data_IF_547403360365
#
_entry.id   IF_547403360365
#
_cell.length_a   1.000
_cell.length_b   1.000
_cell.length_c   1.000
_cell.angle_alpha   90.00
_cell.angle_beta   90.00
_cell.angle_gamma   90.00
#
_symmetry.space_group_name_H-M   'P 1'
#
loop_
_entity.id
_entity.type
_entity.pdbx_description
1 polymer ?
#
# COMPACT_ATOMS: atom_id res chain seq x y z
N UNK A 1 24.04 39.66 -23.99
CA UNK A 1 23.76 38.19 -24.07
C UNK A 1 23.99 37.71 -22.83
N UNK A 2 22.58 37.35 -22.56
CA UNK A 2 22.59 36.68 -21.13
C UNK A 2 23.70 35.50 -21.00
N UNK A 3 24.37 35.31 -19.53
CA UNK A 3 25.24 34.06 -19.52
C UNK A 3 24.18 33.14 -19.53
N UNK A 4 24.50 31.82 -19.94
CA UNK A 4 23.66 30.61 -19.54
C UNK A 4 23.73 30.50 -18.51
N UNK A 5 22.91 30.35 -17.19
CA UNK A 5 23.53 30.09 -15.69
C UNK A 5 23.35 28.33 -15.79
N UNK A 6 24.09 27.93 -15.26
CA UNK A 6 23.78 26.27 -15.19
C UNK A 6 22.98 26.32 -13.57
N UNK A 7 21.56 25.49 -14.08
CA UNK A 7 21.00 25.16 -12.65
C UNK A 7 21.08 23.66 -12.30
N UNK A 8 21.48 23.15 -10.95
CA UNK A 8 21.73 22.24 -10.60
C UNK A 8 20.31 21.63 -10.27
N UNK A 9 19.96 20.36 -10.68
CA UNK A 9 18.30 19.89 -10.71
C UNK A 9 18.78 18.49 -9.92
N UNK A 10 17.96 18.24 -8.50
CA UNK A 10 17.45 16.94 -8.04
C UNK A 10 16.34 16.84 -8.34
N UNK A 11 15.97 15.81 -9.50
CA UNK A 11 14.35 15.15 -9.05
C UNK A 11 14.71 13.30 -8.50
N UNK A 12 13.35 12.93 -8.05
CA UNK A 12 12.55 11.88 -6.85
C UNK A 12 11.38 11.47 -7.02
N UNK A 13 10.75 10.60 -7.47
CA UNK A 13 9.41 10.38 -7.05
C UNK A 13 9.26 9.13 -7.02
N UNK A 14 8.30 8.85 -6.08
CA UNK A 14 7.54 7.59 -5.53
C UNK A 14 6.31 6.99 -6.04
N UNK A 15 6.34 5.97 -6.28
CA UNK A 15 4.90 5.40 -6.96
C UNK A 15 4.10 4.65 -6.17
N UNK A 16 4.81 4.34 -4.44
CA UNK A 16 3.81 4.38 -3.45
C UNK A 16 4.06 5.05 -2.28
N UNK A 17 2.83 5.75 -1.61
CA UNK A 17 3.28 6.44 -0.59
C UNK A 17 2.09 6.15 0.12
N UNK A 18 2.35 6.69 1.58
CA UNK A 18 1.42 6.90 2.45
C UNK A 18 1.48 8.73 3.15
N UNK A 19 0.67 9.64 2.76
CA UNK A 19 1.02 11.07 3.64
C UNK A 19 -0.01 11.52 3.82
N UNK A 20 0.00 11.63 5.33
CA UNK A 20 -0.62 12.60 6.15
C UNK A 20 -0.79 14.10 6.52
N UNK A 21 -1.41 14.47 7.31
CA UNK A 21 -1.33 16.26 7.31
C UNK A 21 0.14 16.27 8.22
N UNK A 22 0.39 15.77 9.65
CA UNK A 22 1.83 15.60 10.07
C UNK A 22 3.30 15.77 9.16
N UNK A 23 3.16 14.78 8.70
CA UNK A 23 4.34 14.52 7.50
C UNK A 23 4.12 15.87 6.39
N UNK A 24 2.62 15.82 5.72
CA UNK A 24 2.97 16.64 4.72
C UNK A 24 3.65 18.19 5.34
N UNK A 25 2.88 18.78 6.78
CA UNK A 25 3.71 19.81 7.25
C UNK A 25 4.87 19.95 7.92
N UNK A 26 5.28 19.09 7.86
CA UNK A 26 6.78 18.74 7.96
C UNK A 26 7.71 18.95 6.74
N UNK A 27 6.83 18.40 5.72
CA UNK A 27 8.00 18.14 4.18
C UNK A 27 7.95 19.75 3.71
N UNK A 28 6.78 20.56 3.94
CA UNK A 28 6.50 21.65 2.77
C UNK A 28 7.19 23.02 3.97
N UNK A 29 7.44 22.44 5.64
CA UNK A 29 8.50 23.07 5.92
C UNK A 29 9.89 23.10 5.89
N UNK A 30 10.47 22.01 5.84
CA UNK A 30 11.73 21.79 4.83
C UNK A 30 11.93 22.61 3.54
N UNK A 31 10.94 22.15 2.70
CA UNK A 31 10.40 22.91 1.48
C UNK A 31 10.50 24.33 1.37
N UNK A 32 10.11 24.62 2.13
CA UNK A 32 10.14 26.24 2.29
C UNK A 32 10.83 27.09 3.37
N UNK A 33 11.96 26.13 4.19
CA UNK A 33 13.65 26.75 4.57
C UNK A 33 14.02 28.18 4.10
N UNK A 34 13.71 29.05 4.73
CA UNK A 34 14.39 30.25 4.27
C UNK A 34 13.65 30.90 2.79
N UNK A 35 12.35 30.60 2.58
CA UNK A 35 11.27 31.12 1.83
C UNK A 35 10.81 32.35 2.39
N UNK A 36 10.40 33.08 1.70
CA UNK A 36 9.32 34.60 2.35
C UNK A 36 8.11 34.23 1.91
N UNK A 37 7.25 34.91 2.45
CA UNK A 37 5.21 33.84 2.66
C UNK A 37 5.30 34.23 0.94
N UNK A 38 5.48 35.05 0.50
CA UNK A 38 5.02 35.59 -0.93
C UNK A 38 5.09 34.72 -2.25
N UNK A 39 6.29 33.80 -1.71
CA UNK A 39 6.98 32.94 -2.94
C UNK A 39 7.01 31.68 -2.64
N UNK A 40 5.38 31.29 -2.08
CA UNK A 40 5.11 29.75 -1.41
C UNK A 40 3.81 29.95 -2.56
N UNK A 41 3.53 28.59 -2.87
CA UNK A 41 2.19 28.40 -3.82
C UNK A 41 1.68 26.69 -3.49
N UNK A 42 0.41 26.50 -2.87
CA UNK A 42 -0.08 25.31 -2.76
C UNK A 42 -1.56 25.55 -3.52
N UNK A 43 -1.61 24.14 -4.20
CA UNK A 43 -2.74 24.30 -5.38
C UNK A 43 -2.90 22.80 -5.29
N UNK A 44 -4.73 23.07 -5.51
CA UNK A 44 -5.11 21.84 -6.44
C UNK A 44 -5.81 21.82 -7.46
N UNK A 45 -6.28 20.62 -8.05
CA UNK A 45 -7.26 20.33 -8.91
C UNK A 45 -8.37 19.54 -8.83
N UNK A 46 -9.56 20.18 -8.83
CA UNK A 46 -10.99 19.37 -8.77
C UNK A 46 -12.00 19.59 -9.79
N UNK A 47 -12.58 18.63 -10.34
CA UNK A 47 -13.69 18.89 -11.37
C UNK A 47 -12.85 19.67 -12.45
N UNK A 48 -11.64 19.70 -13.16
CA UNK A 48 -11.33 21.00 -13.27
C UNK A 48 -11.24 22.47 -13.31
N UNK A 49 -11.21 22.67 -12.11
CA UNK A 49 -11.36 23.97 -11.39
C UNK A 49 -9.94 23.68 -10.76
N UNK A 50 -8.63 24.65 -10.80
CA UNK A 50 -7.59 24.85 -10.14
C UNK A 50 -7.80 26.09 -8.88
N UNK A 51 -7.64 25.55 -7.63
CA UNK A 51 -7.39 26.46 -6.43
C UNK A 51 -5.79 26.54 -6.31
N UNK A 52 -5.62 28.02 -5.89
CA UNK A 52 -4.28 28.30 -5.46
C UNK A 52 -4.73 29.37 -4.00
N UNK A 53 -3.12 28.84 -3.01
CA UNK A 53 -3.26 29.82 -1.76
C UNK A 53 -1.61 29.75 -1.51
N UNK A 54 -1.61 30.61 -0.80
CA UNK A 54 -0.21 30.51 -0.11
C UNK A 54 -0.07 30.23 1.17
N UNK A 55 -0.99 29.17 1.78
CA UNK A 55 -0.89 28.52 3.00
C UNK A 55 -1.85 27.18 2.60
N UNK A 56 -1.24 26.05 3.16
CA UNK A 56 -2.35 24.32 2.90
C UNK A 56 -3.56 24.90 4.09
N UNK A 57 -3.58 25.71 4.83
CA UNK A 57 -4.58 25.88 5.60
C UNK A 57 -6.02 26.71 4.92
N UNK A 58 -5.39 27.55 4.41
CA UNK A 58 -6.15 28.29 3.20
C UNK A 58 -7.00 28.26 1.97
N UNK A 59 -6.20 27.02 1.47
CA UNK A 59 -6.38 25.91 0.67
C UNK A 59 -7.24 24.70 0.94
N UNK A 60 -7.02 24.23 2.33
CA UNK A 60 -7.92 23.46 2.84
C UNK A 60 -9.51 24.23 2.85
N UNK A 61 -9.38 25.32 3.05
CA UNK A 61 -10.65 26.32 3.92
C UNK A 61 -11.40 26.19 2.46
N UNK A 62 -10.31 26.75 1.33
CA UNK A 62 -11.11 27.29 -0.02
C UNK A 62 -11.71 26.31 -0.76
N UNK A 63 -11.27 24.96 -0.36
CA UNK A 63 -11.87 23.89 -0.71
C UNK A 63 -13.04 23.19 -0.28
N UNK A 64 -12.91 23.21 0.96
CA UNK A 64 -14.30 22.87 2.12
C UNK A 64 -15.34 24.29 1.62
N UNK A 65 -14.93 25.53 1.02
CA UNK A 65 -16.15 26.50 1.01
C UNK A 65 -16.47 26.08 -0.49
N UNK A 66 -15.75 25.45 -1.56
CA UNK A 66 -15.86 25.23 -2.87
C UNK A 66 -17.23 24.66 -2.88
N UNK A 67 -18.39 25.11 -3.90
CA UNK A 67 -19.54 24.66 -4.61
C UNK A 67 -19.09 23.14 -5.42
N UNK A 68 -18.01 22.78 -5.53
CA UNK A 68 -17.78 21.66 -7.03
C UNK A 68 -18.32 19.96 -6.40
N UNK A 69 -18.55 19.61 -6.69
CA UNK A 69 -19.08 18.43 -6.45
C UNK A 69 -18.21 17.52 -5.98
N UNK A 70 -18.49 16.29 -5.31
CA UNK A 70 -17.85 15.42 -4.42
C UNK A 70 -17.41 15.54 -2.99
N UNK A 71 -16.86 14.61 -2.22
CA UNK A 71 -16.07 15.01 -0.93
C UNK A 71 -15.02 15.68 -0.59
N UNK A 72 -15.27 16.91 0.06
CA UNK A 72 -14.29 18.00 0.29
C UNK A 72 -13.03 16.95 1.31
N UNK A 73 -13.43 16.07 1.29
CA UNK A 73 -12.21 14.94 2.40
C UNK A 73 -11.17 14.56 1.78
N UNK A 74 -11.94 14.09 0.33
CA UNK A 74 -11.13 13.69 -0.53
C UNK A 74 -10.47 14.39 -1.67
N UNK A 75 -9.13 14.03 -1.61
CA UNK A 75 -7.42 14.44 -1.75
C UNK A 75 -7.38 13.73 -3.29
N UNK A 76 -7.31 14.12 -4.40
CA UNK A 76 -6.38 13.09 -5.50
C UNK A 76 -5.64 14.02 -5.82
N UNK A 77 -5.53 15.42 -6.07
CA UNK A 77 -3.62 15.67 -6.22
C UNK A 77 -3.75 17.07 -5.35
N UNK A 78 -2.21 17.79 -5.01
CA UNK A 78 -1.90 18.47 -3.94
C UNK A 78 -0.44 18.79 -4.65
N UNK A 79 -0.36 19.78 -4.96
CA UNK A 79 1.06 21.04 -5.51
C UNK A 79 1.35 21.67 -4.47
N UNK A 80 2.46 21.54 -4.26
CA UNK A 80 3.39 22.82 -3.81
C UNK A 80 4.47 23.15 -4.60
N UNK A 81 5.01 24.54 -4.74
CA UNK A 81 5.64 25.28 -4.89
C UNK A 81 6.46 26.17 -4.30
N UNK A 82 7.68 26.77 -4.71
CA UNK A 82 8.16 27.91 -3.64
C UNK A 82 9.00 28.21 -4.98
N UNK A 83 9.41 29.37 -5.04
CA UNK A 83 10.38 30.12 -6.13
C UNK A 83 10.61 31.56 -5.61
N UNK A 84 12.43 31.63 -5.74
CA UNK A 84 12.96 32.90 -5.44
C UNK A 84 13.71 33.53 -6.64
N UNK A 85 14.18 32.65 -7.63
CA UNK A 85 14.22 33.44 -8.81
C UNK A 85 15.83 32.50 -9.22
N UNK A 86 16.24 32.16 -7.91
CA UNK A 86 17.40 31.77 -7.96
C UNK A 86 17.56 30.05 -7.05
N UNK A 87 16.11 29.55 -6.68
CA UNK A 87 16.16 28.44 -5.96
C UNK A 87 14.62 28.08 -6.37
N UNK A 88 14.04 27.05 -6.45
CA UNK A 88 13.18 26.30 -6.55
C UNK A 88 12.84 25.23 -6.08
N UNK A 89 11.90 24.40 -5.09
CA UNK A 89 11.35 23.46 -5.35
C UNK A 89 9.61 23.18 -5.41
N UNK A 90 9.41 22.19 -5.94
CA UNK A 90 8.21 21.89 -6.28
C UNK A 90 8.13 20.37 -5.77
N UNK A 91 6.75 19.96 -5.40
CA UNK A 91 6.16 18.76 -4.40
C UNK A 91 4.75 18.44 -5.32
N UNK A 92 4.63 17.43 -5.54
CA UNK A 92 3.56 16.95 -6.93
C UNK A 92 3.18 15.63 -6.17
N UNK A 93 1.89 15.71 -5.39
CA UNK A 93 1.10 14.94 -4.98
C UNK A 93 0.25 14.49 -5.70
N UNK A 94 0.37 13.44 -6.47
CA UNK A 94 -0.72 12.75 -7.10
C UNK A 94 -1.41 11.23 -6.86
N UNK A 95 -2.63 10.98 -6.90
CA UNK A 95 -3.04 9.70 -6.49
C UNK A 95 -2.14 8.53 -7.17
N UNK A 96 -1.13 8.56 -7.79
CA UNK A 96 -0.27 7.62 -8.24
C UNK A 96 1.26 7.90 -8.02
N UNK A 97 1.38 8.89 -7.72
CA UNK A 97 2.97 9.27 -7.61
C UNK A 97 3.33 10.16 -6.42
N UNK A 98 4.03 10.58 -6.10
CA UNK A 98 4.77 11.70 -5.33
C UNK A 98 6.26 11.89 -5.98
N UNK A 99 6.01 13.25 -6.60
CA UNK A 99 7.42 13.50 -7.10
C UNK A 99 8.20 14.86 -6.41
N UNK A 100 9.36 15.29 -6.00
CA UNK A 100 10.05 16.30 -5.63
C UNK A 100 10.83 16.52 -6.70
N UNK A 101 10.71 17.68 -6.97
CA UNK A 101 11.95 18.92 -8.11
C UNK A 101 12.92 19.82 -6.91
N UNK A 102 13.97 19.71 -6.78
CA UNK A 102 14.71 20.68 -6.23
C UNK A 102 15.67 21.28 -7.25
N UNK A 103 15.66 22.92 -7.51
CA UNK A 103 16.29 23.49 -8.66
C UNK A 103 17.14 24.59 -7.57
N UNK A 104 18.51 25.10 -8.02
CA UNK A 104 19.36 26.08 -7.34
C UNK A 104 20.29 26.43 -8.10
N UNK A 105 21.44 27.56 -8.47
CA UNK A 105 22.28 27.41 -8.44
C UNK A 105 23.63 26.64 -7.84
N UNK A 106 23.33 27.08 -6.67
CA UNK A 106 24.36 26.19 -5.60
C UNK A 106 23.99 24.60 -5.66
N UNK A 107 24.66 23.84 -5.82
CA UNK A 107 24.55 22.12 -6.21
C UNK A 107 24.63 21.52 -4.72
N UNK A 108 25.18 22.10 -3.90
CA UNK A 108 25.39 21.86 -2.02
C UNK A 108 23.85 22.00 -1.53
N UNK A 109 23.71 23.15 -1.76
CA UNK A 109 21.96 22.94 -1.36
C UNK A 109 20.99 22.11 -2.20
N UNK A 110 21.38 22.26 -3.40
CA UNK A 110 19.85 21.60 -4.06
C UNK A 110 20.00 19.85 -3.59
N UNK A 111 21.61 19.54 -3.14
CA UNK A 111 21.61 17.95 -2.67
C UNK A 111 21.08 17.98 -1.20
N UNK A 112 21.83 19.18 -0.33
CA UNK A 112 20.84 18.76 0.50
C UNK A 112 19.70 19.31 1.14
N UNK A 113 18.87 19.73 0.37
CA UNK A 113 17.72 19.75 0.18
C UNK A 113 17.29 18.74 -0.23
N UNK A 114 17.21 17.80 -1.26
CA UNK A 114 17.03 16.73 -1.68
C UNK A 114 16.88 15.51 -0.91
N UNK A 115 18.26 15.40 0.01
CA UNK A 115 18.77 14.44 1.03
C UNK A 115 17.14 14.73 2.41
N UNK A 116 17.33 15.41 2.82
CA UNK A 116 16.29 16.51 3.68
C UNK A 116 15.14 15.91 3.28
N UNK A 117 14.68 16.15 2.30
CA UNK A 117 13.16 15.70 1.75
C UNK A 117 12.66 14.14 1.63
N UNK A 118 14.26 13.37 1.18
CA UNK A 118 13.91 11.78 0.74
C UNK A 118 13.89 11.45 2.18
N UNK A 119 14.76 11.92 3.64
CA UNK A 119 14.69 11.09 4.44
C UNK A 119 13.31 11.20 5.20
N UNK A 120 12.77 12.58 5.10
CA UNK A 120 10.98 11.92 5.38
C UNK A 120 10.21 11.39 4.95
N UNK A 121 10.62 11.16 3.16
CA UNK A 121 9.80 11.03 2.50
C UNK A 121 10.11 9.27 2.49
N UNK A 122 10.98 8.77 2.69
CA UNK A 122 11.68 7.54 2.24
C UNK A 122 11.14 6.58 3.26
N UNK A 123 10.78 6.60 4.96
CA UNK A 123 9.92 5.70 5.40
C UNK A 123 8.48 5.73 5.21
N UNK A 124 7.74 6.53 4.38
CA UNK A 124 6.48 6.15 4.01
C UNK A 124 6.46 5.87 2.69
N UNK A 125 7.86 6.00 1.81
CA UNK A 125 7.62 5.83 0.23
C UNK A 125 8.33 4.39 0.53
N UNK A 126 7.31 3.55 -0.62
CA UNK A 126 8.45 2.37 -1.22
C UNK A 126 7.22 0.86 -0.34
N UNK A 127 6.67 1.22 0.14
CA UNK A 127 5.55 -0.13 0.46
C UNK A 127 5.64 -0.78 -0.85
N UNK A 128 6.18 -1.82 -1.23
CA UNK A 128 6.36 -2.69 -2.46
C UNK A 128 5.27 -2.68 -3.14
N UNK A 129 5.80 -2.29 -4.54
CA UNK A 129 4.36 -2.33 -5.04
C UNK A 129 3.36 -3.07 -5.45
N UNK A 130 2.15 -2.75 -5.08
CA UNK A 130 0.98 -3.92 -4.65
C UNK A 130 1.07 -4.91 -4.85
N UNK A 131 1.20 -5.40 -6.45
CA UNK A 131 1.71 -6.27 -7.37
C UNK A 131 2.24 -7.21 -6.95
N UNK A 132 3.43 -7.09 -6.26
CA UNK A 132 5.03 -7.72 -6.17
C UNK A 132 4.41 -8.04 -4.66
N UNK A 133 4.02 -7.55 -3.89
CA UNK A 133 3.70 -7.51 -2.07
C UNK A 133 2.21 -9.00 -2.40
N UNK A 134 1.39 -8.56 -3.47
CA UNK A 134 0.40 -9.57 -3.21
C UNK A 134 0.91 -11.05 -4.10
N UNK A 135 1.54 -10.46 -5.63
CA UNK A 135 2.10 -11.99 -6.11
C UNK A 135 3.33 -12.37 -5.07
N UNK A 136 4.17 -12.22 -4.34
CA UNK A 136 5.26 -12.37 -3.03
C UNK A 136 4.16 -13.32 -2.40
N UNK A 137 2.91 -12.63 -1.76
CA UNK A 137 2.21 -13.41 -0.95
C UNK A 137 1.29 -14.50 -1.05
N UNK A 138 0.80 -13.92 -2.31
CA UNK A 138 -0.07 -15.24 -3.34
C UNK A 138 0.87 -16.55 -3.44
N UNK A 139 1.77 -16.70 -4.36
CA UNK A 139 3.11 -17.49 -4.21
C UNK A 139 3.52 -18.13 -2.87
N UNK A 140 3.35 -17.63 -1.56
CA UNK A 140 3.97 -18.20 -0.48
C UNK A 140 2.94 -18.83 0.20
N UNK A 141 1.62 -18.27 -0.26
CA UNK A 141 0.07 -18.89 0.16
C UNK A 141 -0.09 -20.23 -0.95
N UNK A 142 0.10 -20.10 -2.06
CA UNK A 142 -0.03 -21.34 -3.04
C UNK A 142 1.01 -22.39 -2.44
N UNK A 143 2.18 -21.98 -2.48
CA UNK A 143 3.71 -22.77 -2.29
C UNK A 143 3.00 -23.78 -0.86
N UNK A 144 2.73 -22.47 0.40
CA UNK A 144 2.19 -23.58 1.23
C UNK A 144 0.73 -24.40 1.47
N UNK A 145 -0.34 -23.99 0.78
CA UNK A 145 -1.26 -24.27 0.30
C UNK A 145 -0.75 -26.21 -0.30
N UNK A 146 0.24 -26.02 -1.42
CA UNK A 146 0.40 -27.05 -2.30
C UNK A 146 1.66 -28.35 -1.27
N UNK A 147 2.08 -27.74 -0.35
CA UNK A 147 2.56 -28.43 0.49
C UNK A 147 1.55 -29.17 1.49
N UNK A 148 0.84 -28.73 1.83
CA UNK A 148 -0.64 -29.19 2.63
C UNK A 148 -1.27 -30.31 1.77
N UNK A 149 -1.32 -30.03 0.43
CA UNK A 149 -2.37 -31.09 -0.96
C UNK A 149 -0.89 -32.04 -0.66
N UNK A 150 -0.03 -31.88 -0.93
CA UNK A 150 0.93 -33.09 -0.90
C UNK A 150 0.86 -34.13 0.06
N UNK A 151 0.99 -33.69 1.46
CA UNK A 151 0.56 -34.42 2.55
C UNK A 151 -0.03 -35.47 2.45
N UNK A 152 -1.52 -34.80 2.10
CA UNK A 152 -3.16 -35.30 1.93
C UNK A 152 -3.08 -36.53 0.92
N UNK A 153 -2.49 -36.01 0.09
CA UNK A 153 -2.14 -36.76 -1.24
C UNK A 153 -1.63 -37.81 -0.51
N UNK A 154 -0.11 -37.97 -0.31
CA UNK A 154 0.28 -38.95 0.34
C UNK A 154 -0.50 -40.10 1.51
N UNK A 155 -0.45 -39.18 2.09
CA UNK A 155 -1.18 -39.69 3.63
C UNK A 155 -2.73 -40.77 2.79
N UNK A 156 -3.53 -40.47 1.82
CA UNK A 156 -4.30 -40.59 1.37
C UNK A 156 -3.73 -42.22 0.18
N UNK A 157 -3.20 -41.38 -0.09
CA UNK A 157 -2.28 -42.67 -1.19
C UNK A 157 -2.08 -44.07 -0.13
N UNK A 158 -1.20 -43.63 0.95
CA UNK A 158 -0.86 -44.52 1.92
C UNK A 158 -2.04 -45.87 2.18
N UNK A 159 -3.13 -44.88 2.76
CA UNK A 159 -4.52 -45.58 2.92
C UNK A 159 -5.11 -46.58 1.62
N UNK A 160 -5.10 -46.17 0.54
CA UNK A 160 -5.96 -46.51 -0.33
C UNK A 160 -4.95 -48.07 -0.69
N UNK A 161 -3.62 -48.05 -0.61
CA UNK A 161 -2.55 -48.79 -0.82
C UNK A 161 -3.05 -50.39 0.29
N UNK A 162 -3.32 -49.72 1.22
CA UNK A 162 -4.00 -50.78 2.19
C UNK A 162 -5.32 -51.28 1.99
N UNK A 163 -6.45 -50.42 1.63
CA UNK A 163 -7.46 -50.61 2.08
C UNK A 163 -8.25 -50.39 0.24
N UNK A 164 -8.83 -51.88 -0.10
CA UNK A 164 -9.12 -51.73 -1.58
C UNK A 164 -10.84 -50.90 -1.61
N UNK A 165 -11.26 -50.53 -0.40
CA UNK A 165 -12.11 -49.45 -0.18
C UNK A 165 -12.32 -48.29 0.08
N UNK A 166 -11.23 -48.37 0.25
CA UNK A 166 -10.65 -46.45 0.46
C UNK A 166 -10.26 -45.60 -1.25
N UNK A 167 -10.67 -46.15 -1.99
CA UNK A 167 -10.71 -44.93 -3.43
C UNK A 167 -11.74 -43.95 -3.64
N UNK A 168 -12.56 -44.28 -2.82
CA UNK A 168 -13.58 -43.04 -2.95
C UNK A 168 -13.48 -42.43 -2.02
N UNK A 169 -12.83 -42.58 -0.87
CA UNK A 169 -13.04 -41.12 0.31
C UNK A 169 -11.62 -40.48 0.25
N UNK A 170 -10.85 -41.47 -0.59
CA UNK A 170 -9.61 -40.27 -1.21
C UNK A 170 -9.86 -39.17 -2.29
N UNK A 171 -10.80 -39.45 -3.05
CA UNK A 171 -11.15 -38.60 -4.03
C UNK A 171 -12.04 -37.67 -3.57
N UNK A 172 -12.97 -37.48 -2.89
CA UNK A 172 -13.97 -36.89 -2.19
C UNK A 172 -12.65 -35.76 -1.38
N UNK A 173 -11.89 -36.50 -0.70
CA UNK A 173 -10.89 -35.75 0.42
C UNK A 173 -9.77 -34.72 -0.97
N UNK A 174 -9.60 -35.44 -2.10
CA UNK A 174 -8.65 -34.77 -2.74
C UNK A 174 -9.55 -33.81 -3.72
N UNK A 175 -10.90 -33.79 -3.89
CA UNK A 175 -11.51 -32.91 -4.52
C UNK A 175 -11.53 -31.67 -3.07
N UNK A 176 -12.52 -31.99 -1.74
CA UNK A 176 -11.94 -30.96 -0.81
C UNK A 176 -11.07 -30.02 -0.55
N UNK A 177 -9.55 -30.86 -1.14
CA UNK A 177 -8.33 -30.24 -0.80
C UNK A 177 -8.37 -29.09 -2.18
N UNK A 178 -8.41 -29.80 -3.48
CA UNK A 178 -8.39 -28.55 -4.65
C UNK A 178 -9.57 -27.65 -4.43
N UNK A 179 -10.77 -27.82 -4.12
CA UNK A 179 -11.77 -26.65 -3.92
C UNK A 179 -11.04 -25.51 -2.72
N UNK A 180 -10.30 -26.45 -1.54
CA UNK A 180 -9.76 -25.40 -0.57
C UNK A 180 -9.19 -24.80 -1.47
N UNK A 181 -8.03 -24.90 -1.91
CA UNK A 181 -6.77 -24.19 -3.19
C UNK A 181 -7.34 -23.30 -3.50
N UNK A 182 -8.29 -24.24 -4.60
CA UNK A 182 -8.61 -22.64 -5.75
C UNK A 182 -9.49 -21.61 -4.94
N UNK A 183 -10.50 -21.84 -4.11
CA UNK A 183 -10.70 -20.71 -3.64
C UNK A 183 -9.48 -19.91 -2.97
N UNK A 184 -8.45 -20.42 -1.74
CA UNK A 184 -7.25 -19.51 -1.40
C UNK A 184 -6.62 -18.58 -2.82
N UNK A 185 -7.06 -19.07 -3.66
CA UNK A 185 -5.82 -18.51 -4.97
C UNK A 185 -6.40 -17.64 -5.82
N UNK A 186 -8.20 -18.09 -5.66
CA UNK A 186 -8.62 -17.20 -6.29
C UNK A 186 -8.97 -15.78 -5.18
N UNK A 187 -8.94 -16.02 -3.74
CA UNK A 187 -9.11 -14.95 -3.12
C UNK A 187 -8.10 -14.31 -2.64
N UNK A 188 -6.47 -14.89 -2.48
CA UNK A 188 -5.58 -14.18 -2.72
C UNK A 188 -5.33 -13.34 -4.26
N UNK A 189 -5.86 -13.72 -5.68
CA UNK A 189 -5.90 -13.26 -6.72
C UNK A 189 -6.59 -12.22 -6.86
N UNK A 190 -7.86 -12.01 -5.87
CA UNK A 190 -8.84 -11.40 -6.59
C UNK A 190 -8.83 -9.97 -5.39
N UNK A 191 -8.23 -10.31 -4.50
CA UNK A 191 -7.82 -9.41 -3.47
C UNK A 191 -7.43 -7.85 -3.63
N UNK A 192 -8.89 -7.03 -4.31
CA UNK A 192 -8.56 -5.76 -4.79
C UNK A 192 -7.78 -5.21 -3.54
N UNK A 193 -6.79 -4.98 -4.14
CA UNK A 193 -5.88 -3.80 -3.71
C UNK A 193 -6.16 -2.73 -3.35
N UNK A 194 -7.17 -2.05 -2.53
CA UNK A 194 -7.50 -0.82 -2.51
C UNK A 194 -5.91 0.10 -2.64
N UNK A 195 -6.26 1.04 -3.28
CA UNK A 195 -5.52 1.95 -3.69
C UNK A 195 -4.10 2.66 -2.63
N UNK A 196 -3.22 2.12 -2.02
CA UNK A 196 -2.74 2.21 -1.00
C UNK A 196 -1.59 3.29 -0.79
N UNK A 197 -2.12 4.75 -2.10
CA UNK A 197 -1.75 6.21 -2.28
C UNK A 197 -2.69 6.65 -1.70
N UNK A 198 -2.15 6.69 -0.46
CA UNK A 198 -3.29 7.96 0.71
C UNK A 198 -2.77 9.16 0.42
N UNK A 199 -3.49 10.11 0.26
CA UNK A 199 -3.46 11.88 0.75
C UNK A 199 -4.24 12.02 1.61
N UNK A 200 -4.19 12.23 2.85
CA UNK A 200 -4.80 12.63 3.89
C UNK A 200 -4.12 14.43 3.99
N UNK A 201 -5.13 15.10 3.93
CA UNK A 201 -4.64 16.72 3.96
C UNK A 201 -5.44 16.94 5.01
N UNK A 202 -6.14 16.24 5.92
CA UNK A 202 -7.09 16.70 6.81
C UNK A 202 -6.57 16.06 7.77
N UNK A 203 -6.54 14.64 7.78
CA UNK A 203 -6.59 13.82 8.96
C UNK A 203 -4.78 13.15 9.19
N UNK A 204 -5.20 12.76 10.24
CA UNK A 204 -3.60 12.08 10.12
C UNK A 204 -3.80 10.57 9.58
N UNK A 205 -2.99 10.15 8.70
CA UNK A 205 -2.81 8.38 8.26
C UNK A 205 -2.71 7.51 9.87
N UNK A 206 -3.76 7.07 10.09
CA UNK A 206 -3.89 6.18 10.96
C UNK A 206 -2.81 5.08 10.44
N UNK A 207 -1.77 4.03 10.95
CA UNK A 207 -1.41 3.13 10.88
C UNK A 207 -2.55 1.64 11.76
N UNK A 208 -3.72 1.89 11.26
CA UNK A 208 -4.79 0.85 11.53
C UNK A 208 -3.88 -0.13 10.72
N UNK A 209 -3.46 -1.13 11.77
CA UNK A 209 -3.04 -2.60 11.36
C UNK A 209 -3.82 -3.13 10.39
N UNK A 210 -3.51 -3.64 9.78
CA UNK A 210 -4.13 -4.53 8.21
C UNK A 210 -5.51 -4.63 8.63
N UNK A 211 -5.79 -5.55 9.86
CA UNK A 211 -6.69 -6.18 10.31
C UNK A 211 -7.89 -5.25 9.87
N UNK A 212 -7.81 -4.07 10.68
CA UNK A 212 -8.59 -2.72 10.41
C UNK A 212 -9.18 -1.91 9.32
N UNK A 213 -7.93 -2.24 8.25
CA UNK A 213 -8.51 -1.93 6.66
C UNK A 213 -9.41 -3.26 5.98
N UNK A 214 -9.65 -4.53 6.64
CA UNK A 214 -10.50 -5.43 6.73
C UNK A 214 -11.85 -5.24 6.65
N UNK A 215 -12.67 -5.18 5.66
CA UNK A 215 -14.20 -4.92 5.56
C UNK A 215 -14.85 -6.22 6.34
N UNK A 216 -16.13 -5.90 7.31
CA UNK A 216 -16.80 -7.08 7.71
C UNK A 216 -16.76 -8.03 7.29
N UNK A 217 -17.24 -8.23 5.91
CA UNK A 217 -17.20 -9.79 5.04
C UNK A 217 -15.71 -10.51 5.02
N UNK A 218 -14.67 -9.76 5.03
CA UNK A 218 -12.99 -9.97 4.71
C UNK A 218 -12.73 -10.48 6.50
N UNK A 219 -12.91 -9.87 7.13
CA UNK A 219 -12.76 -10.35 8.86
C UNK A 219 -13.55 -11.69 8.75
N UNK A 220 -14.48 -11.87 8.82
CA UNK A 220 -15.77 -12.89 8.73
C UNK A 220 -14.72 -13.92 8.00
N UNK A 221 -14.85 -13.99 6.96
CA UNK A 221 -14.10 -14.79 5.95
C UNK A 221 -12.46 -14.89 6.24
N UNK A 222 -11.82 -14.08 6.54
CA UNK A 222 -10.15 -14.34 7.85
C UNK A 222 -10.96 -15.65 8.94
N UNK A 223 -11.48 -14.95 9.26
CA UNK A 223 -12.03 -15.98 10.96
C UNK A 223 -12.30 -17.34 10.58
N UNK A 224 -13.43 -17.43 9.75
CA UNK A 224 -13.85 -18.78 9.18
C UNK A 224 -12.57 -19.65 8.59
N UNK A 225 -12.06 -19.32 7.95
CA UNK A 225 -10.35 -19.98 7.52
C UNK A 225 -9.31 -20.04 8.63
N UNK A 226 -9.20 -19.52 9.37
CA UNK A 226 -8.64 -19.63 10.72
C UNK A 226 -9.74 -21.34 11.71
N UNK A 227 -10.68 -20.92 11.67
CA UNK A 227 -11.45 -22.03 12.29
C UNK A 227 -11.27 -23.48 11.22
N UNK A 228 -11.22 -23.26 10.10
CA UNK A 228 -11.42 -24.02 9.33
C UNK A 228 -10.02 -24.86 9.02
N UNK A 229 -8.93 -24.27 9.32
CA UNK A 229 -7.68 -24.59 9.69
C UNK A 229 -7.38 -25.51 10.87
N UNK A 230 -7.86 -24.87 11.80
CA UNK A 230 -7.73 -25.53 13.22
C UNK A 230 -8.03 -26.86 13.12
N UNK A 231 -9.89 -26.89 12.33
CA UNK A 231 -10.41 -27.97 12.48
C UNK A 231 -10.00 -29.22 11.62
N UNK A 232 -9.48 -29.02 10.65
CA UNK A 232 -8.27 -29.30 9.56
C UNK A 232 -7.32 -29.98 10.20
N UNK A 233 -6.63 -29.20 10.94
CA UNK A 233 -5.09 -29.85 12.33
C UNK A 233 -5.90 -30.80 13.32
N UNK A 234 -6.95 -30.45 14.04
CA UNK A 234 -7.32 -31.63 14.75
C UNK A 234 -7.80 -32.68 14.40
N UNK A 235 -8.52 -32.61 12.85
CA UNK A 235 -8.68 -33.92 12.68
C UNK A 235 -7.31 -35.42 12.08
N UNK A 236 -6.14 -34.20 11.67
CA UNK A 236 -5.28 -34.74 11.20
C UNK A 236 -4.45 -35.29 12.71
N UNK A 237 -4.61 -34.44 13.90
CA UNK A 237 -3.97 -35.17 14.80
C UNK A 237 -4.69 -36.52 15.66
N UNK A 238 -6.18 -36.34 15.36
CA UNK A 238 -7.32 -37.67 16.03
C UNK A 238 -6.85 -39.11 14.91
N UNK A 239 -6.71 -38.81 13.41
CA UNK A 239 -5.95 -39.59 12.67
C UNK A 239 -4.70 -40.08 12.96
N UNK A 240 -3.90 -38.98 13.36
CA UNK A 240 -2.40 -39.66 13.68
C UNK A 240 -2.68 -40.16 15.37
N UNK A 241 -3.46 -39.91 15.75
CA UNK A 241 -3.46 -40.74 17.35
C UNK A 241 -4.52 -42.06 17.19
N UNK A 242 -5.12 -42.46 16.51
CA UNK A 242 -6.14 -43.90 15.98
C UNK A 242 -4.61 -44.88 15.63
N UNK A 243 -4.11 -44.07 14.59
CA UNK A 243 -2.69 -45.27 14.09
C UNK A 243 -1.42 -45.56 15.17
N UNK A 244 -1.36 -44.33 16.62
CA UNK A 244 -0.43 -44.65 17.43
C UNK A 244 -0.87 -45.43 18.39
N UNK A 245 -2.75 -45.30 18.84
CA UNK A 245 -2.92 -45.32 19.90
C UNK A 245 -4.00 -46.88 19.91
N UNK A 246 -3.65 -47.70 18.36
CA UNK A 246 -3.97 -48.99 18.48
C UNK A 246 -3.22 -50.11 18.76
N UNK A 247 -1.84 -49.81 19.75
CA UNK A 247 -0.98 -50.74 20.10
C UNK A 247 -1.40 -51.33 20.92
#
# INVERSE_FOLDING_TARGET
MAASRDFTTSRFEYRTYKVGRSLLDRVFAVASEGAEGDMVEFSTNRNGTTLQRSSLEELVSAVAASPTPGDPEIWTNLDFSYRDGRRNVSIQIHEMWLSVSVRGEDATWVHGQAARMRALLDPVAGEEPPWEKQHRTAVRIAASSAIVALVAAFLTFSEVNDNAGAGKNALDSFTISAFVFAVFVILGTQGKSKPKTFLNVVGEVSDAGWWKGLDTMERVAFGGLLVTFAAAIGTLASAYSDLWGAK
#
